data_IF_508768610267
#
_entry.id   IF_508768610267
#
_cell.length_a   1.000
_cell.length_b   1.000
_cell.length_c   1.000
_cell.angle_alpha   90.00
_cell.angle_beta   90.00
_cell.angle_gamma   90.00
#
_symmetry.space_group_name_H-M   'P 1'
#
loop_
_entity.id
_entity.type
_entity.pdbx_description
1 polymer ?
#
# COMPACT_ATOMS: atom_id res chain seq x y z
N UNK A 1 19.01 11.85 28.07
CA UNK A 1 17.20 12.48 27.75
C UNK A 1 17.68 13.85 26.94
N UNK A 2 16.83 14.11 25.81
CA UNK A 2 17.05 15.13 25.58
C UNK A 2 17.59 15.81 23.91
N UNK A 3 16.53 16.31 23.07
CA UNK A 3 17.38 16.10 21.67
C UNK A 3 17.65 17.58 21.39
N UNK A 4 19.49 17.62 20.84
CA UNK A 4 19.47 18.99 20.41
C UNK A 4 19.81 19.61 19.42
N UNK A 5 18.97 21.18 19.54
CA UNK A 5 19.81 21.75 18.68
C UNK A 5 18.64 22.52 17.38
N UNK A 6 18.91 23.28 16.66
CA UNK A 6 18.69 24.70 16.86
C UNK A 6 18.10 25.19 15.62
N UNK A 7 16.73 26.07 15.87
CA UNK A 7 16.83 27.11 14.84
C UNK A 7 17.88 28.20 14.70
N UNK A 8 18.56 28.53 13.58
CA UNK A 8 19.46 29.44 13.82
C UNK A 8 18.55 30.05 11.67
N UNK A 9 17.98 32.01 12.24
CA UNK A 9 17.48 32.20 11.07
C UNK A 9 19.05 32.64 10.42
N UNK A 10 18.43 32.62 8.86
CA UNK A 10 19.82 32.50 7.69
C UNK A 10 18.89 32.75 6.30
N UNK A 11 18.67 34.17 6.19
CA UNK A 11 18.06 34.40 4.74
C UNK A 11 18.96 34.93 3.47
N UNK A 12 19.86 34.07 2.96
CA UNK A 12 20.17 34.30 1.81
C UNK A 12 20.08 33.26 0.62
N UNK A 13 19.62 33.90 -0.48
CA UNK A 13 19.11 32.96 -1.54
C UNK A 13 19.83 32.00 -2.67
N UNK A 14 19.59 30.54 -2.27
CA UNK A 14 20.38 30.06 -3.56
C UNK A 14 18.50 29.06 -3.90
N UNK A 15 18.41 29.36 -5.12
CA UNK A 15 16.72 28.71 -6.13
C UNK A 15 17.60 28.00 -6.50
N UNK A 16 17.84 26.22 -6.18
CA UNK A 16 17.81 25.22 -6.96
C UNK A 16 17.94 24.30 -5.89
N UNK A 17 16.73 23.93 -4.85
CA UNK A 17 16.54 22.43 -5.15
C UNK A 17 15.05 21.80 -5.93
N UNK A 18 15.15 21.37 -6.93
CA UNK A 18 14.03 20.64 -7.71
C UNK A 18 13.73 19.66 -6.82
N UNK A 19 11.74 20.18 -6.79
CA UNK A 19 10.98 19.25 -7.00
C UNK A 19 11.42 17.90 -6.14
N UNK A 20 10.71 17.84 -4.59
CA UNK A 20 9.37 17.29 -4.41
C UNK A 20 9.18 16.06 -5.16
N UNK A 21 9.92 14.99 -4.91
CA UNK A 21 9.57 13.34 -4.75
C UNK A 21 9.67 13.01 -3.11
N UNK A 22 8.68 13.78 -1.94
CA UNK A 22 8.35 12.87 -0.82
C UNK A 22 6.77 12.69 -1.35
N UNK A 23 6.82 11.43 -1.14
CA UNK A 23 5.17 10.67 -0.68
C UNK A 23 5.73 9.65 0.20
N UNK A 24 7.01 10.10 1.39
CA UNK A 24 6.98 9.07 2.05
C UNK A 24 5.84 9.45 3.64
N UNK A 25 4.38 9.73 2.64
CA UNK A 25 2.92 9.78 4.24
C UNK A 25 3.06 8.35 5.00
N UNK A 26 3.91 7.89 5.68
CA UNK A 26 4.20 6.86 6.07
C UNK A 26 2.62 6.58 6.86
N UNK A 27 1.76 6.69 6.64
CA UNK A 27 0.47 6.05 6.96
C UNK A 27 -0.82 5.48 6.51
N UNK A 28 -0.31 4.33 5.92
CA UNK A 28 -1.15 2.98 5.43
C UNK A 28 0.28 2.43 4.41
N UNK A 29 0.82 1.38 4.66
CA UNK A 29 1.47 0.72 4.11
C UNK A 29 0.69 -0.40 3.03
N UNK A 30 -0.24 0.11 3.09
CA UNK A 30 -0.99 -0.77 1.65
C UNK A 30 0.50 -0.80 0.15
N UNK A 31 1.14 -1.41 0.62
CA UNK A 31 1.73 -2.28 -0.52
C UNK A 31 1.52 -1.45 -2.14
N UNK A 32 2.54 -0.29 -2.46
CA UNK A 32 2.02 1.05 -3.27
C UNK A 32 1.81 -0.22 -4.70
N UNK A 33 1.02 0.00 -5.89
CA UNK A 33 1.02 -0.69 -6.68
C UNK A 33 1.98 -0.10 -7.95
N UNK A 34 2.82 -0.89 -8.37
CA UNK A 34 4.32 -0.48 -8.96
C UNK A 34 5.60 -0.03 -7.95
N UNK A 35 5.26 -0.44 -7.17
CA UNK A 35 6.51 -0.52 -5.64
C UNK A 35 7.32 -1.73 -6.09
N UNK A 36 8.70 -1.56 -6.21
CA UNK A 36 9.57 -2.97 -5.91
C UNK A 36 9.39 -3.55 -4.91
N UNK A 37 9.17 -4.76 -5.10
CA UNK A 37 8.96 -6.12 -4.01
C UNK A 37 9.85 -7.06 -4.32
N UNK A 38 10.34 -7.72 -3.18
CA UNK A 38 12.00 -8.65 -2.74
C UNK A 38 11.08 -10.29 -2.83
N UNK A 39 9.77 -10.04 -2.63
CA UNK A 39 9.23 -11.74 -2.28
C UNK A 39 8.26 -11.83 -3.93
N UNK A 40 8.96 -12.38 -5.14
CA UNK A 40 8.00 -12.98 -6.14
C UNK A 40 6.85 -13.88 -5.31
N UNK A 41 5.73 -13.40 -6.04
CA UNK A 41 4.33 -14.50 -5.92
C UNK A 41 3.67 -14.11 -4.42
N UNK A 42 4.47 -13.27 -3.76
CA UNK A 42 3.53 -12.80 -2.66
C UNK A 42 2.41 -11.94 -2.82
N UNK A 43 1.06 -12.49 -2.37
CA UNK A 43 -0.18 -12.02 -2.54
C UNK A 43 -0.66 -11.51 -1.32
N UNK A 44 -1.78 -10.42 -1.24
CA UNK A 44 -2.37 -9.81 -0.33
C UNK A 44 -3.46 -8.98 -0.65
N UNK A 45 -4.19 -8.75 0.29
CA UNK A 45 -5.97 -7.78 -0.22
C UNK A 45 -4.90 -6.77 0.13
N UNK A 46 -5.76 -5.67 -0.96
CA UNK A 46 -5.71 -4.38 -0.79
C UNK A 46 -6.37 -3.65 0.13
N UNK A 47 -7.13 -4.11 0.37
CA UNK A 47 -7.84 -3.57 1.57
C UNK A 47 -8.37 -4.85 2.87
N UNK A 48 -9.04 -4.46 3.81
CA UNK A 48 -9.62 -5.49 5.21
C UNK A 48 -10.44 -6.59 4.61
N UNK A 49 -9.90 -7.83 4.83
CA UNK A 49 -10.41 -9.19 4.44
C UNK A 49 -12.43 -8.93 4.23
N UNK A 50 -12.68 -9.20 3.10
CA UNK A 50 -14.42 -9.18 2.70
C UNK A 50 -14.97 -7.63 2.17
N UNK A 51 -14.25 -6.79 2.04
CA UNK A 51 -14.61 -5.59 1.64
C UNK A 51 -14.25 -5.27 -0.42
N UNK A 52 -13.14 -5.88 -0.58
CA UNK A 52 -12.44 -5.63 -1.93
C UNK A 52 -12.64 -6.27 -2.57
N UNK A 53 -12.37 -6.55 -3.79
CA UNK A 53 -12.32 -7.85 -4.73
C UNK A 53 -10.48 -7.52 -4.92
N UNK A 54 -9.96 -6.23 -4.87
CA UNK A 54 -8.76 -5.63 -5.25
C UNK A 54 -7.60 -6.81 -4.22
N UNK A 55 -6.47 -7.30 -5.03
CA UNK A 55 -5.51 -7.65 -4.14
C UNK A 55 -4.21 -7.61 -5.00
N UNK A 56 -3.44 -6.92 -4.36
CA UNK A 56 -1.70 -7.11 -4.67
C UNK A 56 -0.96 -8.68 -4.73
N UNK A 57 -0.44 -8.44 -5.40
CA UNK A 57 0.99 -9.66 -5.98
C UNK A 57 2.09 -8.94 -6.57
N UNK A 58 3.25 -9.76 -6.20
CA UNK A 58 4.44 -9.71 -6.71
C UNK A 58 5.15 -10.09 -8.27
N UNK A 59 5.49 -9.63 -9.08
CA UNK A 59 5.11 -10.13 -10.58
C UNK A 59 6.51 -9.46 -11.05
N UNK A 60 7.55 -10.50 -11.30
CA UNK A 60 9.01 -9.80 -11.74
C UNK A 60 9.44 -8.57 -10.88
N UNK A 61 9.37 -8.83 -9.16
CA UNK A 61 10.28 -7.93 -8.50
C UNK A 61 9.52 -6.67 -8.29
N UNK A 62 8.07 -6.50 -9.18
CA UNK A 62 7.11 -5.25 -8.70
C UNK A 62 6.03 -5.25 -8.44
N UNK A 63 5.32 -4.47 -7.61
CA UNK A 63 3.88 -5.02 -7.10
C UNK A 63 2.46 -4.91 -8.29
N UNK A 64 2.08 -5.74 -8.72
CA UNK A 64 1.09 -5.27 -9.31
C UNK A 64 -0.41 -5.73 -8.79
N UNK A 65 -1.32 -4.95 -9.15
CA UNK A 65 -3.15 -4.90 -8.71
C UNK A 65 -3.98 -6.16 -9.48
N UNK A 66 -4.36 -6.87 -8.99
CA UNK A 66 -5.57 -7.61 -9.59
C UNK A 66 -6.80 -7.54 -8.79
N UNK A 67 -7.66 -8.57 -9.81
CA UNK A 67 -9.19 -8.14 -8.67
C UNK A 67 -9.82 -9.76 -8.87
N UNK A 68 -10.47 -10.28 -7.75
CA UNK A 68 -11.11 -11.54 -8.07
C UNK A 68 -12.29 -11.46 -8.91
N UNK A 69 -12.46 -13.01 -9.45
CA UNK A 69 -13.84 -13.07 -10.17
C UNK A 69 -14.67 -11.91 -9.53
N UNK A 70 -15.63 -11.72 -10.62
CA UNK A 70 -16.64 -10.83 -10.70
C UNK A 70 -18.24 -11.35 -9.53
N UNK A 71 -18.11 -10.62 -8.38
CA UNK A 71 -19.29 -10.70 -6.97
C UNK A 71 -18.68 -11.70 -6.10
N UNK A 72 -17.20 -11.57 -5.93
CA UNK A 72 -16.27 -11.98 -5.09
C UNK A 72 -15.63 -10.87 -4.21
N UNK A 73 -14.73 -11.19 -3.45
CA UNK A 73 -14.17 -10.35 -2.47
C UNK A 73 -12.59 -11.23 -2.10
N UNK A 74 -11.98 -10.22 -1.71
CA UNK A 74 -10.45 -11.08 -1.34
C UNK A 74 -10.67 -11.49 0.18
N UNK A 75 -10.18 -12.12 0.70
CA UNK A 75 -10.34 -12.63 2.10
C UNK A 75 -8.40 -13.25 1.95
N UNK A 76 -7.93 -13.45 3.32
CA UNK A 76 -6.65 -13.94 3.83
C UNK A 76 -5.99 -12.99 4.01
N UNK A 77 -4.32 -13.63 3.93
CA UNK A 77 -3.60 -12.75 4.61
C UNK A 77 -1.79 -12.64 3.97
N UNK A 78 -1.13 -11.70 3.94
CA UNK A 78 -0.14 -11.98 3.38
C UNK A 78 0.63 -13.30 2.95
N UNK A 79 0.49 -13.96 1.83
CA UNK A 79 0.57 -14.57 1.22
C UNK A 79 -0.33 -16.15 1.03
N UNK A 80 -1.39 -15.45 1.42
CA UNK A 80 -1.99 -16.44 1.14
C UNK A 80 -3.93 -16.12 0.93
N UNK A 81 -4.12 -15.92 -0.22
CA UNK A 81 -5.44 -15.39 -0.35
C UNK A 81 -6.41 -15.77 -1.29
N UNK A 82 -7.73 -15.88 -0.81
CA UNK A 82 -8.49 -16.67 -1.52
C UNK A 82 -10.10 -15.59 -2.12
N UNK A 83 -10.74 -16.03 -2.89
CA UNK A 83 -11.82 -15.12 -3.19
C UNK A 83 -13.06 -15.73 -3.36
N UNK A 84 -13.57 -15.37 -2.14
CA UNK A 84 -15.13 -15.60 -1.81
C UNK A 84 -16.39 -14.60 -2.02
N UNK A 85 -17.52 -15.06 -1.62
CA UNK A 85 -18.61 -14.03 -1.82
C UNK A 85 -18.20 -13.65 -0.84
N UNK A 86 -18.98 -11.73 -0.62
CA UNK A 86 -19.14 -11.32 0.48
C UNK A 86 -20.22 -12.01 1.22
N UNK A 87 -20.18 -12.22 2.41
CA UNK A 87 -21.53 -12.78 3.23
C UNK A 87 -22.30 -10.98 3.57
N UNK A 88 -22.58 -10.87 2.33
CA UNK A 88 -23.44 -10.13 1.88
C UNK A 88 -25.08 -10.07 2.97
N UNK A 89 -24.85 -9.98 4.28
CA UNK A 89 -26.12 -9.36 4.96
C UNK A 89 -27.89 -10.30 4.66
N UNK A 90 -27.61 -11.01 5.67
CA UNK A 90 -29.16 -11.35 6.51
C UNK A 90 -29.39 -10.26 6.65
N UNK A 91 -31.04 -9.49 5.78
CA UNK A 91 -31.61 -8.66 6.58
C UNK A 91 -32.73 -9.61 7.20
N UNK A 92 -32.55 -9.96 8.53
CA UNK A 92 -33.71 -10.18 9.10
C UNK A 92 -34.67 -9.24 9.62
#
# INVERSE_FOLDING_TARGET
MLYRAQATLGLILAMATLALCSPANAEDAALAVGAPCKNEGSIACSSPEGISPIFKTCVNGVVVERSCPAGTVCFGKVGEIYCDYTPSMTIN
#
